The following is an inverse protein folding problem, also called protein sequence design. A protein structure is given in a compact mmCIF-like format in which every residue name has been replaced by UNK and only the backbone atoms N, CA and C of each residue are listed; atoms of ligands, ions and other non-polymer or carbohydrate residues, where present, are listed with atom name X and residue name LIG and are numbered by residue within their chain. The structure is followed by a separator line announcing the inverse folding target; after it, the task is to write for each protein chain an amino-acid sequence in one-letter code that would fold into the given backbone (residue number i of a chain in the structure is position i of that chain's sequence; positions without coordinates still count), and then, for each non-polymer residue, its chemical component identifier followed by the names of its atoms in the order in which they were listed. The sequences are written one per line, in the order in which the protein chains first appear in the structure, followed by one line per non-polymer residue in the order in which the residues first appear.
data_IF_010435177030
#
_entry.id   IF_010435177030
#
_cell.length_a   1.000
_cell.length_b   1.000
_cell.length_c   1.000
_cell.angle_alpha   90.00
_cell.angle_beta   90.00
_cell.angle_gamma   90.00
#
_symmetry.space_group_name_H-M   'P 1'
#
loop_
_entity.id
_entity.type
_entity.pdbx_description
1 polymer ?
#
# COMPACT_ATOMS: atom_id res chain seq x y z
N UNK A 1 5.27 -13.01 18.62
CA UNK A 1 5.83 -12.39 17.28
C UNK A 1 6.32 -12.36 16.00
N UNK A 2 5.21 -12.35 15.36
CA UNK A 2 5.42 -11.92 14.07
C UNK A 2 6.34 -11.45 13.52
N UNK A 3 7.53 -11.89 12.92
CA UNK A 3 8.83 -11.29 12.27
C UNK A 3 7.78 -10.59 10.81
N UNK A 4 8.81 -9.38 10.80
CA UNK A 4 8.63 -8.56 9.68
C UNK A 4 8.62 -8.56 8.22
N UNK A 5 9.78 -9.91 8.08
CA UNK A 5 9.76 -10.92 6.88
C UNK A 5 9.03 -11.48 6.51
N UNK A 6 8.09 -11.98 6.73
CA UNK A 6 6.78 -12.37 6.33
C UNK A 6 5.98 -11.50 5.96
N UNK A 7 5.98 -10.58 5.95
CA UNK A 7 5.36 -8.93 5.41
C UNK A 7 5.32 -8.77 4.23
N UNK A 8 6.98 -8.91 4.06
CA UNK A 8 7.72 -8.58 1.97
C UNK A 8 7.31 -10.02 1.34
N UNK A 9 7.33 -11.05 2.40
CA UNK A 9 7.09 -12.61 1.11
C UNK A 9 5.70 -12.74 0.52
N UNK A 10 5.05 -11.47 0.34
CA UNK A 10 4.28 -11.35 -0.78
C UNK A 10 2.60 -11.61 -0.01
N UNK A 11 3.03 -11.56 1.11
CA UNK A 11 1.71 -12.32 1.86
C UNK A 11 0.77 -10.98 2.22
N UNK A 12 1.39 -9.91 2.13
CA UNK A 12 -0.04 -8.77 2.39
C UNK A 12 -0.64 -8.31 0.86
N UNK A 13 0.50 -8.53 -0.61
CA UNK A 13 -0.36 -8.35 -1.60
C UNK A 13 -0.98 -9.62 -2.40
N UNK A 14 -1.03 -10.69 -1.90
CA UNK A 14 -1.80 -12.13 -1.74
C UNK A 14 -3.12 -11.86 -1.36
N UNK A 15 -2.73 -11.44 -0.48
CA UNK A 15 -4.05 -11.16 0.75
C UNK A 15 -5.18 -9.92 0.00
N UNK A 16 -4.50 -9.09 -0.46
CA UNK A 16 -4.85 -7.76 -1.51
C UNK A 16 -5.86 -8.68 -2.08
N UNK A 17 -4.75 -9.54 -3.32
CA UNK A 17 -5.66 -10.66 -3.91
C UNK A 17 -6.83 -11.13 -3.94
N UNK A 18 -7.04 -11.78 -3.05
CA UNK A 18 -8.10 -12.94 -2.57
C UNK A 18 -8.97 -12.20 -1.67
N UNK A 19 -8.97 -10.66 -1.72
CA UNK A 19 -9.65 -10.00 -0.57
C UNK A 19 -10.86 -9.75 -1.72
N UNK A 20 -10.13 -8.61 -2.87
CA UNK A 20 -10.49 -8.03 -3.86
C UNK A 20 -11.53 -8.87 -5.29
N UNK A 21 -10.39 -10.30 -5.24
CA UNK A 21 -11.51 -11.42 -6.17
C UNK A 21 -12.91 -11.89 -4.96
N UNK A 22 -12.71 -12.11 -3.80
CA UNK A 22 -14.12 -12.57 -3.40
C UNK A 22 -14.84 -11.62 -3.35
N UNK A 23 -14.52 -10.26 -2.92
CA UNK A 23 -15.80 -8.58 -2.85
C UNK A 23 -16.62 -8.76 -4.26
N UNK A 24 -15.40 -8.72 -5.02
CA UNK A 24 -15.98 -8.37 -6.34
C UNK A 24 -17.21 -9.68 -6.68
N UNK A 25 -17.09 -10.96 -6.28
CA UNK A 25 -18.42 -11.32 -6.57
C UNK A 25 -19.35 -11.29 -5.72
N UNK A 26 -19.40 -10.79 -4.56
CA UNK A 26 -20.62 -10.29 -3.99
C UNK A 26 -21.31 -9.17 -4.26
N UNK A 27 -22.37 -9.59 -5.08
CA UNK A 27 -23.80 -9.37 -5.24
C UNK A 27 -24.01 -8.34 -4.58
N UNK A 28 -24.77 -8.61 -3.58
CA UNK A 28 -25.31 -8.00 -2.23
C UNK A 28 -24.46 -6.52 -1.18
N UNK A 29 -22.99 -7.13 -1.50
CA UNK A 29 -22.36 -5.89 -0.99
C UNK A 29 -22.01 -4.81 -1.79
N UNK A 30 -22.31 -5.22 -3.15
CA UNK A 30 -21.99 -4.25 -4.49
C UNK A 30 -23.28 -3.61 -4.02
N UNK A 31 -24.34 -3.94 -4.20
CA UNK A 31 -25.40 -3.12 -4.49
C UNK A 31 -25.59 -2.28 -3.00
N UNK A 32 -25.61 -2.41 -2.01
CA UNK A 32 -25.51 -2.01 -0.58
C UNK A 32 -24.27 -1.06 -0.15
N UNK A 33 -23.15 -0.83 -1.10
CA UNK A 33 -22.32 0.07 -1.24
C UNK A 33 -22.74 0.97 -2.16
N UNK A 34 -23.14 0.29 -3.24
CA UNK A 34 -23.43 1.04 -4.69
C UNK A 34 -21.98 1.06 -5.25
N UNK A 35 -21.23 0.41 -5.70
CA UNK A 35 -20.13 0.35 -5.59
C UNK A 35 -18.77 -0.51 -5.84
N UNK A 36 -18.29 -1.27 -6.90
CA UNK A 36 -17.49 -2.31 -7.30
C UNK A 36 -15.96 -2.34 -6.94
N UNK A 37 -15.85 -3.01 -6.13
CA UNK A 37 -14.23 -3.34 -5.58
C UNK A 37 -13.52 -3.57 -6.81
N UNK A 38 -12.20 -2.91 -6.83
CA UNK A 38 -11.55 -2.57 -8.39
C UNK A 38 -11.33 -4.10 -8.06
N UNK A 39 -10.66 -4.60 -9.60
CA UNK A 39 -9.61 -5.57 -9.88
C UNK A 39 -8.48 -5.59 -9.55
N UNK A 40 -8.05 -6.22 -8.23
CA UNK A 40 -6.63 -6.35 -8.64
C UNK A 40 -5.31 -6.89 -9.87
N UNK A 41 -4.88 -6.75 -10.56
CA UNK A 41 -4.15 -6.53 -11.75
C UNK A 41 -2.51 -6.20 -11.40
N UNK A 42 -1.74 -7.02 -12.13
CA UNK A 42 -0.09 -6.63 -11.84
C UNK A 42 0.21 -5.77 -11.97
N UNK A 43 -0.40 -4.81 -12.28
CA UNK A 43 0.30 -3.40 -12.39
C UNK A 43 -0.46 -2.50 -11.24
N UNK A 44 0.98 -1.73 -10.83
CA UNK A 44 1.71 -0.97 -9.41
C UNK A 44 -0.19 -0.19 -8.89
N UNK A 45 -0.42 0.81 -10.13
CA UNK A 45 -1.24 1.89 -10.33
C UNK A 45 -2.72 1.14 -10.11
N UNK A 46 -2.99 0.64 -10.26
CA UNK A 46 -4.36 -0.40 -10.20
C UNK A 46 -3.92 -0.99 -8.73
N UNK A 47 -3.37 -1.48 -7.98
CA UNK A 47 -2.79 -2.08 -6.73
C UNK A 47 -3.23 -0.58 -5.44
N UNK A 48 -2.59 0.29 -6.11
CA UNK A 48 -3.13 1.78 -4.93
C UNK A 48 -4.49 2.13 -5.08
N UNK A 49 -5.27 1.96 -6.31
CA UNK A 49 -6.42 1.90 -6.36
C UNK A 49 -7.54 1.27 -5.52
N UNK A 50 -6.89 -0.30 -5.43
CA UNK A 50 -7.65 -1.25 -4.60
C UNK A 50 -7.15 -0.81 -3.65
N UNK A 51 -6.17 -0.67 -2.63
CA UNK A 51 -5.97 -0.25 -1.62
C UNK A 51 -6.79 0.96 -1.02
N UNK A 52 -6.71 2.21 -1.52
CA UNK A 52 -7.78 3.50 -1.40
C UNK A 52 -9.17 2.80 -1.03
N UNK A 53 -9.29 1.94 -1.63
CA UNK A 53 -10.65 1.50 -1.54
C UNK A 53 -10.97 0.85 -0.88
N UNK A 54 -10.16 -0.39 -0.01
CA UNK A 54 -10.04 -0.83 1.05
C UNK A 54 -10.23 -0.21 2.61
N UNK A 55 -9.30 0.63 2.11
CA UNK A 55 -9.51 2.33 3.32
C UNK A 55 -10.83 2.99 3.25
N UNK A 56 -11.03 3.39 2.28
CA UNK A 56 -12.58 4.06 2.31
C UNK A 56 -13.21 3.42 2.82
N UNK A 57 -13.59 2.17 2.50
CA UNK A 57 -14.65 1.28 2.79
C UNK A 57 -14.59 0.44 3.91
N UNK A 58 -13.33 0.87 4.48
CA UNK A 58 -12.92 -0.10 5.51
C UNK A 58 -14.24 -0.77 6.38
N UNK A 59 -14.81 -0.37 7.69
CA UNK A 59 -16.04 -0.43 8.18
C UNK A 59 -17.32 -1.19 7.26
N UNK A 60 -17.77 -0.85 6.06
CA UNK A 60 -18.41 -1.62 5.77
C UNK A 60 -18.44 -3.13 5.43
N UNK A 61 -17.06 -3.01 4.91
CA UNK A 61 -15.90 -4.50 4.68
C UNK A 61 -16.22 -5.28 6.10
N UNK A 62 -15.81 -4.71 7.08
CA UNK A 62 -15.67 -5.18 8.56
C UNK A 62 -17.06 -5.72 9.22
N UNK A 63 -18.20 -5.46 8.91
CA UNK A 63 -19.51 -5.18 9.18
C UNK A 63 -19.96 -6.44 8.02
N UNK A 64 -19.73 -6.32 7.07
CA UNK A 64 -19.95 -7.71 5.77
C UNK A 64 -19.37 -8.30 6.31
N UNK A 65 -17.99 -8.57 6.76
CA UNK A 65 -17.21 -9.97 6.78
C UNK A 65 -17.69 -10.69 8.21
N UNK A 66 -18.22 -9.89 9.16
CA UNK A 66 -18.94 -10.05 10.60
C UNK A 66 -20.73 -11.47 10.19
N UNK A 67 -21.06 -10.92 9.03
CA UNK A 67 -21.92 -11.39 8.65
C UNK A 67 -22.21 -12.26 7.39
N UNK A 68 -21.07 -13.25 7.19
CA UNK A 68 -20.57 -13.43 5.95
C UNK A 68 -19.10 -14.88 6.61
N UNK A 69 -19.66 -15.64 5.48
CA UNK A 69 -18.31 -16.48 5.16
C UNK A 69 -16.72 -16.37 4.97
N UNK A 70 -16.56 -14.72 5.17
CA UNK A 70 -15.48 -14.42 4.73
C UNK A 70 -14.34 -13.87 5.57
N UNK A 71 -13.29 -14.50 5.42
CA UNK A 71 -12.44 -14.30 6.61
C UNK A 71 -11.79 -12.69 6.46
N UNK A 72 -11.78 -11.92 7.29
CA UNK A 72 -11.54 -10.37 6.80
C UNK A 72 -9.92 -10.55 7.18
N UNK A 73 -9.00 -9.24 6.15
CA UNK A 73 -7.81 -9.23 6.72
C UNK A 73 -7.85 -8.82 8.20
N UNK A 74 -6.51 -9.29 8.68
CA UNK A 74 -6.19 -9.07 9.87
C UNK A 74 -5.74 -7.73 10.35
N UNK A 75 -6.37 -7.08 11.41
CA UNK A 75 -5.95 -6.05 12.35
C UNK A 75 -4.46 -5.71 11.64
N UNK A 76 -3.65 -6.22 11.76
CA UNK A 76 -1.64 -6.16 11.43
C UNK A 76 -1.94 -6.06 9.74
N UNK A 77 -2.88 -6.45 8.64
CA UNK A 77 -3.03 -6.14 7.29
C UNK A 77 -3.49 -4.79 7.04
N UNK A 78 -4.55 -4.23 7.77
CA UNK A 78 -5.34 -3.28 7.85
C UNK A 78 -3.97 -2.28 8.12
N UNK A 79 -2.99 -2.15 9.78
CA UNK A 79 -1.87 -1.24 10.02
C UNK A 79 -1.20 -1.24 9.04
N UNK A 80 -0.92 -2.07 8.05
CA UNK A 80 0.53 -2.03 7.76
C UNK A 80 0.22 -1.13 5.55
N UNK A 81 -1.48 -1.64 5.41
CA UNK A 81 -2.12 -1.03 4.54
C UNK A 81 -2.25 0.52 4.53
N UNK A 82 -2.66 1.11 5.44
CA UNK A 82 -2.68 2.69 6.03
C UNK A 82 -0.86 2.95 5.86
N UNK A 83 -0.59 2.69 6.88
CA UNK A 83 1.30 2.60 7.11
C UNK A 83 1.55 2.81 5.31
N UNK A 84 1.68 1.94 4.23
CA UNK A 84 1.94 1.84 2.86
C UNK A 84 1.34 3.10 2.28
N UNK A 85 0.04 3.21 2.72
CA UNK A 85 -1.17 4.32 1.70
C UNK A 85 -0.48 5.28 0.61
N UNK A 86 0.27 6.12 2.00
CA UNK A 86 0.47 7.80 1.21
C UNK A 86 1.78 7.20 0.38
N UNK A 87 2.81 6.50 0.29
CA UNK A 87 4.36 5.63 -0.26
C UNK A 87 3.36 5.63 -1.47
N UNK A 88 2.57 4.75 -1.23
CA UNK A 88 1.60 3.86 -2.69
C UNK A 88 1.03 5.11 -3.41
N UNK A 89 0.42 6.15 -2.80
CA UNK A 89 0.23 7.25 -3.29
C UNK A 89 1.04 8.16 -3.91
N UNK A 90 2.16 8.17 -3.55
CA UNK A 90 3.30 9.53 -4.00
C UNK A 90 3.53 8.61 -5.61
N UNK A 91 3.99 7.05 -5.42
CA UNK A 91 4.56 6.67 -6.51
C UNK A 91 3.44 6.18 -7.35
N UNK A 92 2.36 6.32 -7.30
CA UNK A 92 1.32 6.17 -8.43
C UNK A 92 1.19 7.59 -9.29
N UNK A 93 0.98 8.50 -8.08
CA UNK A 93 1.26 10.01 -8.89
C UNK A 93 2.22 9.72 -9.87
N UNK A 94 3.42 9.56 -9.68
CA UNK A 94 4.66 9.92 -10.02
C UNK A 94 4.71 9.09 -11.84
N UNK A 95 3.83 7.66 -11.31
CA UNK A 95 3.56 6.77 -12.80
C UNK A 95 2.66 7.23 -13.68
N UNK A 96 1.68 8.16 -13.18
CA UNK A 96 1.06 8.47 -14.29
C UNK A 96 1.65 9.73 -14.97
N UNK A 97 2.37 10.34 -14.44
CA UNK A 97 3.41 11.81 -14.83
C UNK A 97 3.98 10.93 -16.06
N UNK A 98 5.14 9.91 -15.35
CA UNK A 98 6.15 9.03 -16.14
C UNK A 98 5.44 8.81 -17.87
N UNK A 99 4.49 8.24 -17.43
CA UNK A 99 3.20 7.97 -18.71
C UNK A 99 2.69 8.76 -19.45
N UNK A 100 2.90 9.75 -19.28
CA UNK A 100 2.66 11.15 -20.01
C UNK A 100 3.46 10.79 -21.39
N UNK A 101 3.33 10.63 -22.72
CA UNK A 101 3.79 10.70 -24.15
C UNK A 101 4.73 11.89 -24.43
N UNK A 102 4.59 13.19 -23.98
CA UNK A 102 5.27 14.06 -24.18
C UNK A 102 6.30 14.23 -23.08
N UNK A 103 6.86 13.73 -22.27
CA UNK A 103 7.79 13.74 -21.34
C UNK A 103 9.40 13.84 -22.07
N UNK A 104 10.52 14.67 -21.70
CA UNK A 104 11.21 14.72 -22.18
C UNK A 104 12.30 13.65 -20.72
N UNK A 105 13.12 12.87 -21.11
CA UNK A 105 13.94 12.25 -20.71
C UNK A 105 14.34 12.94 -19.16
N UNK A 106 14.80 14.19 -19.42
CA UNK A 106 15.20 15.13 -18.34
C UNK A 106 14.57 15.37 -17.23
N UNK A 107 13.39 15.68 -17.51
CA UNK A 107 12.02 15.72 -16.91
C UNK A 107 11.72 14.41 -16.31
N UNK A 108 11.47 13.39 -16.77
CA UNK A 108 11.70 12.02 -16.08
C UNK A 108 12.56 11.47 -15.02
N UNK A 109 14.01 12.62 -15.32
CA UNK A 109 14.93 11.65 -14.16
C UNK A 109 14.51 12.73 -12.79
N UNK A 110 14.15 14.03 -13.07
CA UNK A 110 13.63 15.15 -12.24
C UNK A 110 12.23 14.56 -11.22
N UNK A 111 11.38 14.07 -11.61
CA UNK A 111 10.03 13.13 -11.25
C UNK A 111 10.60 11.67 -10.43
N UNK A 112 11.46 11.44 -10.60
CA UNK A 112 12.24 10.47 -10.17
C UNK A 112 12.99 10.71 -8.62
N UNK A 113 14.01 11.42 -9.06
CA UNK A 113 14.30 12.44 -7.89
C UNK A 113 13.76 13.16 -6.85
N UNK A 114 12.64 13.60 -7.26
CA UNK A 114 11.35 14.58 -6.34
C UNK A 114 10.83 13.50 -5.86
N UNK A 115 10.95 12.07 -6.46
CA UNK A 115 10.27 10.76 -5.40
C UNK A 115 10.97 10.28 -4.63
N UNK A 116 11.93 9.88 -4.62
CA UNK A 116 13.01 9.33 -3.93
C UNK A 116 13.58 9.95 -2.58
N UNK A 117 13.08 11.28 -2.49
CA UNK A 117 13.27 11.82 -1.20
C UNK A 117 12.47 11.62 0.05
N UNK A 118 11.34 12.13 -0.74
CA UNK A 118 9.82 11.32 0.69
C UNK A 118 9.51 10.40 0.54
N UNK A 119 9.79 9.23 -0.11
CA UNK A 119 10.24 7.82 0.25
C UNK A 119 11.37 7.44 1.20
N UNK A 120 12.71 8.29 1.06
CA UNK A 120 13.55 7.91 1.96
C UNK A 120 13.00 8.49 3.72
N UNK A 121 12.55 9.61 3.59
CA UNK A 121 11.54 10.34 4.74
C UNK A 121 10.52 9.25 5.29
N UNK A 122 9.88 8.91 4.29
CA UNK A 122 8.62 7.96 4.88
C UNK A 122 8.72 6.54 5.57
N UNK A 123 9.87 6.27 5.44
CA UNK A 123 10.55 4.89 5.70
C UNK A 123 11.44 4.97 6.35
N UNK A 124 12.06 6.02 7.03
CA UNK A 124 13.42 6.35 7.60
C UNK A 124 14.36 5.45 7.32
N UNK A 125 14.98 5.69 5.84
CA UNK A 125 15.96 4.95 5.29
C UNK A 125 17.32 5.25 5.86
N UNK A 126 18.10 5.49 6.49
CA UNK A 126 19.29 6.00 6.30
C UNK A 126 20.11 5.13 5.61
N UNK A 127 20.86 5.77 5.18
CA UNK A 127 22.10 5.78 3.85
C UNK A 127 23.21 5.75 5.35
N UNK A 128 23.11 4.28 5.71
CA UNK A 128 24.55 4.01 6.11
C UNK A 128 25.60 3.97 4.90
N UNK A 129 26.21 5.33 4.99
CA UNK A 129 27.35 5.28 4.02
C UNK A 129 28.98 5.25 5.26
N UNK A 130 28.87 3.95 5.28
CA UNK A 130 30.15 3.71 5.63
C UNK A 130 31.09 2.44 4.92
N UNK A 131 32.43 2.40 4.64
CA UNK A 131 33.14 1.61 3.66
C UNK A 131 32.76 0.30 4.70
N UNK A 132 32.40 -0.57 4.01
CA UNK A 132 32.45 -2.24 4.73
C UNK A 132 32.43 -3.16 3.66
N UNK A 133 33.45 -3.40 2.85
CA UNK A 133 33.60 -5.00 2.47
C UNK A 133 32.31 -5.53 1.73
N UNK A 134 32.19 -4.95 0.19
CA UNK A 134 31.76 -5.83 -0.86
C UNK A 134 30.39 -6.21 -0.64
N UNK A 135 29.26 -5.86 0.34
CA UNK A 135 28.37 -6.11 0.33
C UNK A 135 26.93 -5.25 0.11
N UNK A 136 26.07 -5.17 -0.59
CA UNK A 136 24.98 -4.54 -0.43
C UNK A 136 23.60 -5.74 0.46
N UNK A 137 23.40 -4.76 2.10
CA UNK A 137 22.45 -5.70 2.65
C UNK A 137 21.28 -4.66 2.45
N UNK A 138 20.94 -5.92 1.42
CA UNK A 138 19.19 -5.12 1.27
C UNK A 138 18.24 -5.41 2.28
N UNK A 139 17.57 -3.79 2.95
CA UNK A 139 15.95 -3.87 2.95
C UNK A 139 15.61 -4.38 4.19
N UNK A 140 15.76 -4.62 4.86
CA UNK A 140 14.86 -4.81 6.25
C UNK A 140 14.22 -3.51 6.60
N UNK A 141 13.15 -2.68 6.04
CA UNK A 141 12.57 -1.60 6.36
C UNK A 141 12.29 -1.63 7.90
N UNK A 142 12.53 -1.17 9.23
CA UNK A 142 11.99 -0.90 10.18
C UNK A 142 11.43 0.53 10.39
N UNK A 143 9.67 0.58 10.56
CA UNK A 143 8.84 1.21 11.19
C UNK A 143 8.10 1.19 12.43
N UNK A 144 8.43 2.23 12.77
CA UNK A 144 7.95 2.39 14.71
C UNK A 144 6.56 1.78 14.47
N UNK A 145 6.15 1.52 15.47
CA UNK A 145 4.23 0.87 15.58
C UNK A 145 4.23 2.64 16.00
N UNK A 146 4.50 3.31 16.62
CA UNK A 146 4.20 4.71 17.09
C UNK A 146 4.12 5.72 16.41
N UNK A 147 4.68 5.50 14.69
CA UNK A 147 4.93 6.55 14.10
C UNK A 147 3.20 6.12 13.21
N UNK A 148 3.40 4.64 13.37
CA UNK A 148 2.11 4.31 12.45
C UNK A 148 0.59 4.57 13.14
N UNK A 149 1.19 4.75 14.57
CA UNK A 149 -0.50 4.76 15.59
C UNK A 149 -0.71 6.52 14.92
N UNK A 150 0.34 7.38 15.44
CA UNK A 150 0.22 8.40 14.84
C UNK A 150 -0.41 9.13 13.80
N UNK A 151 0.34 8.42 12.74
CA UNK A 151 -0.20 8.90 11.30
C UNK A 151 -1.77 7.94 10.90
N UNK A 152 -2.51 7.63 11.72
CA UNK A 152 -3.39 6.95 11.72
C UNK A 152 -4.75 8.49 12.55
N UNK A 153 -3.94 8.68 13.44
CA UNK A 153 -4.92 9.72 14.75
C UNK A 153 -4.96 10.94 13.41
N UNK A 154 -3.78 11.01 12.90
CA UNK A 154 -3.81 12.42 12.43
C UNK A 154 -4.70 12.35 10.83
N UNK A 155 -4.98 11.21 10.66
CA UNK A 155 -5.82 11.04 9.66
C UNK A 155 -7.17 11.00 9.65
N UNK A 156 -7.22 10.88 11.13
CA UNK A 156 -9.17 10.56 11.43
C UNK A 156 -9.34 12.08 12.44
N UNK A 157 -8.52 13.21 12.09
CA UNK A 157 -9.77 14.00 12.33
C UNK A 157 -9.64 15.05 10.89
#
# INVERSE_FOLDING_TARGET
MHSSANVFQGEWVAKAHASSDFLRAQNSLITEMNVKCPKLTTRWVQYGIALIFFITYRRRLVNYAAHQKFVPPSPFWWIMTYAASPAISSVNKTIVVLQNKVLLIAQQDEHIVNLIGPLVTMFSIDSTNGPIDGYFVNGGMRIAYADIVAHIEYQGS
#
